data_IF_539956197878
#
_entry.id   IF_539956197878
#
_cell.length_a   1.000
_cell.length_b   1.000
_cell.length_c   1.000
_cell.angle_alpha   90.00
_cell.angle_beta   90.00
_cell.angle_gamma   90.00
#
_symmetry.space_group_name_H-M   'P 1'
#
loop_
_entity.id
_entity.type
_entity.pdbx_description
1 polymer ?
#
# COMPACT_ATOMS: atom_id res chain seq x y z
N UNK A 1 -19.15 -33.85 -5.30
CA UNK A 1 -18.31 -33.73 -4.01
C UNK A 1 -16.66 -33.17 -4.40
N UNK A 2 -16.87 -32.28 -3.79
CA UNK A 2 -15.07 -31.67 -3.49
C UNK A 2 -14.35 -32.95 -3.21
N UNK A 3 -12.91 -33.29 -4.12
CA UNK A 3 -12.54 -34.28 -3.14
C UNK A 3 -11.74 -34.25 -1.55
N UNK A 4 -11.68 -34.66 -0.88
CA UNK A 4 -11.37 -35.20 0.43
C UNK A 4 -9.36 -34.31 -0.26
N UNK A 5 -8.97 -33.58 0.54
CA UNK A 5 -7.87 -33.50 1.09
C UNK A 5 -7.14 -32.86 2.35
N UNK A 6 -6.14 -32.64 2.40
CA UNK A 6 -5.87 -32.24 3.74
C UNK A 6 -5.54 -31.10 3.39
N UNK A 7 -5.45 -29.98 4.51
CA UNK A 7 -5.21 -28.46 4.45
C UNK A 7 -4.10 -27.93 3.94
N UNK A 8 -4.28 -27.39 2.73
CA UNK A 8 -2.85 -26.92 2.30
C UNK A 8 -2.24 -25.67 2.93
N UNK A 9 -2.50 -25.04 3.72
CA UNK A 9 -2.17 -24.04 4.77
C UNK A 9 -2.47 -24.26 6.15
N UNK A 10 -1.50 -24.03 7.36
CA UNK A 10 -1.63 -23.92 8.48
C UNK A 10 -2.51 -22.85 9.04
N UNK A 11 -2.96 -23.02 10.20
CA UNK A 11 -4.33 -23.10 10.56
C UNK A 11 -4.47 -21.62 11.14
N UNK A 12 -3.17 -20.86 11.03
CA UNK A 12 -2.54 -19.76 11.93
C UNK A 12 -2.38 -19.30 10.92
N UNK A 13 -1.94 -19.72 9.71
CA UNK A 13 -1.81 -18.92 8.47
C UNK A 13 -3.36 -18.17 8.06
N UNK A 14 -3.34 -16.82 7.87
CA UNK A 14 -4.59 -16.36 7.73
C UNK A 14 -4.60 -16.09 6.29
N UNK A 15 -3.51 -16.12 5.69
CA UNK A 15 -3.11 -15.65 4.02
C UNK A 15 -1.83 -15.82 3.63
N UNK A 16 -1.80 -16.36 2.03
CA UNK A 16 -0.65 -16.72 1.56
C UNK A 16 0.12 -15.49 1.20
N UNK A 17 -0.42 -13.99 1.67
CA UNK A 17 0.57 -12.93 0.54
C UNK A 17 1.50 -12.14 2.16
N UNK A 18 2.49 -12.06 1.71
CA UNK A 18 3.38 -11.12 2.18
C UNK A 18 2.59 -9.55 3.22
N UNK A 19 3.00 -9.56 4.27
CA UNK A 19 2.68 -8.40 4.96
C UNK A 19 3.05 -7.04 4.31
N UNK A 20 3.78 -6.94 3.51
CA UNK A 20 4.14 -6.09 2.47
C UNK A 20 2.54 -5.85 1.86
N UNK A 21 2.36 -6.47 1.13
CA UNK A 21 1.04 -6.61 0.74
C UNK A 21 -0.02 -6.03 1.25
N UNK A 22 -0.03 -6.27 2.58
CA UNK A 22 -1.15 -5.65 3.55
C UNK A 22 -1.35 -4.10 3.63
N UNK A 23 0.01 -3.43 3.55
CA UNK A 23 0.35 -2.52 3.62
C UNK A 23 -0.04 -1.96 2.51
N UNK A 24 0.16 -2.10 1.16
CA UNK A 24 -0.22 -1.23 0.04
C UNK A 24 -1.65 -1.33 -0.12
N UNK A 25 -2.17 -2.68 0.23
CA UNK A 25 -3.55 -2.35 -0.06
C UNK A 25 -4.63 -1.89 1.07
N UNK A 26 -3.28 -1.75 2.23
CA UNK A 26 -4.36 -0.56 3.23
C UNK A 26 -4.25 0.67 3.07
N UNK A 27 -3.42 1.40 2.43
CA UNK A 27 -3.25 2.36 2.39
C UNK A 27 -3.71 2.87 0.74
N UNK A 28 -3.74 1.85 0.04
CA UNK A 28 -4.71 1.85 -0.97
C UNK A 28 -6.02 2.34 -0.90
N UNK A 29 -6.40 1.33 0.18
CA UNK A 29 -7.92 1.72 0.35
C UNK A 29 -8.38 2.99 0.84
N UNK A 30 -7.15 3.59 1.84
CA UNK A 30 -7.29 4.87 1.90
C UNK A 30 -7.37 6.16 1.32
N UNK A 31 -6.36 6.22 0.18
CA UNK A 31 -6.24 6.83 -1.32
C UNK A 31 -7.83 6.77 -1.62
N UNK A 32 -8.43 5.13 -1.84
CA UNK A 32 -9.87 5.41 -2.80
C UNK A 32 -10.85 5.78 -1.80
N UNK A 33 -10.51 6.47 -0.41
CA UNK A 33 -11.83 6.52 0.45
C UNK A 33 -11.08 8.23 0.58
N UNK A 34 -10.64 8.99 0.09
CA UNK A 34 -9.93 10.29 0.15
C UNK A 34 -10.05 11.19 -1.04
N UNK A 35 -9.38 10.14 -2.01
CA UNK A 35 -9.41 11.08 -3.26
C UNK A 35 -10.85 10.77 -4.42
N UNK A 36 -10.89 11.37 -5.42
CA UNK A 36 -11.59 11.47 -5.79
C UNK A 36 -11.52 11.41 -7.32
N UNK A 37 -12.52 11.16 -8.48
CA UNK A 37 -12.01 11.07 -10.28
C UNK A 37 -11.05 10.22 -10.30
N UNK A 38 -10.03 10.63 -11.00
CA UNK A 38 -8.69 9.70 -11.77
C UNK A 38 -7.75 9.38 -10.34
N UNK A 39 -7.42 10.23 -9.37
CA UNK A 39 -6.79 10.14 -8.53
C UNK A 39 -6.23 8.61 -7.90
N UNK A 40 -7.39 7.92 -7.32
CA UNK A 40 -7.43 6.44 -7.12
C UNK A 40 -6.77 5.52 -7.80
N UNK A 41 -6.92 5.59 -9.17
CA UNK A 41 -6.77 5.16 -10.39
C UNK A 41 -5.41 5.28 -10.80
N UNK A 42 -4.67 6.66 -10.62
CA UNK A 42 -3.67 6.81 -11.16
C UNK A 42 -2.26 6.58 -10.31
N UNK A 43 -2.39 5.82 -9.24
CA UNK A 43 -1.16 5.77 -8.22
C UNK A 43 -1.08 4.29 -7.76
N UNK A 44 0.03 4.10 -7.61
CA UNK A 44 0.52 3.00 -7.34
C UNK A 44 1.41 2.89 -5.46
N UNK A 45 1.24 2.36 -4.83
CA UNK A 45 1.69 1.81 -3.66
C UNK A 45 2.64 0.81 -3.15
N UNK A 46 4.26 1.31 -3.20
CA UNK A 46 5.21 0.31 -3.29
C UNK A 46 5.66 0.73 -0.99
N UNK A 47 5.73 -0.63 -0.90
CA UNK A 47 6.99 -0.33 0.32
C UNK A 47 8.39 -0.77 0.36
N UNK A 48 8.90 0.41 0.21
CA UNK A 48 10.76 0.15 -0.19
C UNK A 48 11.02 -0.15 1.59
N UNK A 49 10.52 -0.03 2.59
CA UNK A 49 11.09 -0.76 3.74
C UNK A 49 10.07 -1.36 4.73
N UNK A 50 10.45 -2.30 5.58
CA UNK A 50 9.55 -2.72 6.34
C UNK A 50 10.23 -3.26 7.21
N UNK A 51 10.63 -2.98 8.61
CA UNK A 51 11.34 -3.47 9.93
C UNK A 51 10.48 -4.01 11.49
N UNK A 52 10.57 -4.95 11.26
CA UNK A 52 9.88 -4.94 12.52
C UNK A 52 10.64 -5.27 13.73
N UNK A 53 10.14 -4.99 14.84
CA UNK A 53 11.26 -4.87 16.23
C UNK A 53 9.61 -5.67 17.10
N UNK A 54 9.91 -6.17 18.59
CA UNK A 54 8.84 -6.93 18.66
C UNK A 54 7.74 -5.85 18.98
N UNK A 55 7.56 -4.58 19.64
CA UNK A 55 6.81 -4.10 19.94
C UNK A 55 6.50 -2.79 18.86
N UNK A 56 7.15 -2.56 17.92
CA UNK A 56 7.03 -1.19 16.50
C UNK A 56 7.22 -1.80 15.26
N UNK A 57 6.11 -1.66 14.37
CA UNK A 57 6.44 -1.50 12.41
C UNK A 57 7.12 -0.49 12.38
N UNK A 58 8.33 -0.42 11.35
CA UNK A 58 8.79 0.76 10.89
C UNK A 58 8.27 0.64 9.39
N UNK A 59 8.02 1.40 8.90
CA UNK A 59 7.04 1.10 7.10
C UNK A 59 7.69 2.85 6.40
N UNK A 60 8.07 1.99 5.17
CA UNK A 60 8.14 3.14 4.18
C UNK A 60 7.96 2.94 3.15
N UNK A 61 6.47 3.97 3.21
CA UNK A 61 6.34 3.56 1.87
C UNK A 61 6.28 4.48 0.52
N UNK A 62 6.09 4.28 -0.56
CA UNK A 62 6.07 5.33 -1.91
C UNK A 62 4.59 5.26 -2.55
N UNK A 63 3.92 6.31 -2.56
CA UNK A 63 2.46 6.32 -3.52
C UNK A 63 3.25 7.07 -4.78
N UNK A 64 3.67 6.56 -5.71
CA UNK A 64 3.39 6.92 -6.85
C UNK A 64 2.45 7.36 -8.25
N UNK A 65 2.66 8.67 -8.53
CA UNK A 65 1.71 8.89 -9.14
C UNK A 65 2.39 9.41 -10.88
N UNK A 66 1.12 9.28 -11.67
CA UNK A 66 2.44 9.58 -13.21
C UNK A 66 1.92 10.87 -13.54
N UNK A 67 1.72 11.83 -12.56
CA UNK A 67 1.84 13.21 -13.33
C UNK A 67 1.86 14.22 -11.86
N UNK A 68 2.52 15.52 -11.76
CA UNK A 68 3.13 16.26 -10.48
C UNK A 68 1.53 17.30 -10.38
N UNK A 69 0.74 17.30 -11.42
CA UNK A 69 -0.40 17.29 -10.77
C UNK A 69 -1.33 16.69 -9.46
N UNK A 70 -0.90 15.11 -9.89
CA UNK A 70 -1.77 14.22 -9.09
C UNK A 70 -1.13 14.23 -8.01
N UNK A 71 0.35 14.34 -8.34
CA UNK A 71 0.99 14.47 -6.79
C UNK A 71 0.72 15.56 -5.82
N UNK A 72 0.77 16.73 -6.27
CA UNK A 72 0.26 18.21 -5.72
C UNK A 72 -1.34 17.91 -4.76
N UNK A 73 -2.25 17.14 -6.03
CA UNK A 73 -3.61 16.64 -5.33
C UNK A 73 -3.48 15.56 -3.75
N UNK A 74 -2.40 14.66 -4.33
CA UNK A 74 -1.68 13.59 -2.90
C UNK A 74 -1.39 14.13 -2.18
N UNK A 75 -0.67 14.97 -1.55
CA UNK A 75 -0.43 15.71 -0.55
C UNK A 75 -1.37 16.97 -0.07
N UNK A 76 -1.94 17.25 -0.95
CA UNK A 76 -3.03 18.47 -0.69
C UNK A 76 -2.24 20.09 0.14
N UNK A 77 -2.90 20.47 0.52
CA UNK A 77 -2.87 21.74 0.88
C UNK A 77 -2.42 21.97 2.47
N UNK A 78 -0.49 22.18 2.13
CA UNK A 78 0.38 22.05 3.65
C UNK A 78 0.75 20.92 3.86
N UNK A 79 -0.13 19.60 3.05
CA UNK A 79 0.64 18.39 3.40
C UNK A 79 -1.33 17.59 4.12
N UNK A 80 -1.87 18.30 4.42
CA UNK A 80 -3.40 18.09 5.13
C UNK A 80 -3.37 16.19 4.38
N UNK A 81 -3.89 16.78 3.23
CA UNK A 81 -4.38 15.30 2.77
C UNK A 81 -4.21 14.02 2.90
N UNK A 82 -2.26 13.73 2.52
CA UNK A 82 -1.59 12.85 2.64
C UNK A 82 -1.40 12.80 4.57
N UNK A 83 -1.53 13.46 5.05
CA UNK A 83 -1.17 13.37 6.81
C UNK A 83 -2.32 12.63 6.95
N UNK A 84 -4.11 12.85 6.21
CA UNK A 84 -4.81 12.14 6.87
C UNK A 84 -5.03 10.81 6.52
N UNK A 85 -4.64 10.22 5.31
CA UNK A 85 -4.59 8.91 4.95
C UNK A 85 -3.49 8.17 5.46
N UNK A 86 -2.36 8.83 5.71
CA UNK A 86 -1.33 8.21 6.60
C UNK A 86 -1.44 7.54 7.87
N UNK A 87 -2.24 9.05 8.51
CA UNK A 87 -2.89 8.56 10.04
C UNK A 87 -4.55 7.38 10.04
N UNK A 88 -4.81 7.27 8.72
CA UNK A 88 -5.98 6.50 8.91
C UNK A 88 -5.09 5.02 8.62
N UNK A 89 -4.19 5.05 7.87
CA UNK A 89 -3.66 3.38 7.49
C UNK A 89 -3.27 3.32 8.27
N UNK A 90 -2.26 4.31 8.80
CA UNK A 90 -1.68 3.58 10.38
C UNK A 90 -2.02 2.83 11.35
N UNK A 91 -3.58 3.54 11.32
CA UNK A 91 -4.59 3.25 12.32
C UNK A 91 -5.03 1.29 12.08
N UNK A 92 -5.24 1.65 10.82
CA UNK A 92 -5.55 0.24 10.51
C UNK A 92 -4.54 -0.95 10.65
N UNK A 93 -3.56 -0.43 10.07
CA UNK A 93 -2.07 -1.26 10.10
C UNK A 93 -1.72 -1.57 11.51
N UNK A 94 -1.52 -0.39 12.76
CA UNK A 94 -1.97 -1.41 14.12
C UNK A 94 -3.06 -2.66 14.71
N UNK A 95 -3.92 -2.14 13.87
CA UNK A 95 -5.09 -2.94 14.29
C UNK A 95 -4.65 -4.19 13.92
N UNK A 96 -3.95 -4.15 12.58
CA UNK A 96 -4.31 -5.67 11.63
C UNK A 96 -2.79 -6.31 12.54
N UNK A 97 -1.85 -5.10 12.81
CA UNK A 97 -0.24 -6.33 12.98
C UNK A 97 -0.15 -6.59 14.57
N UNK A 98 -1.39 -6.04 14.98
CA UNK A 98 -1.40 -6.09 17.22
C UNK A 98 -0.29 -5.57 17.39
N UNK A 99 0.54 -4.56 16.57
CA UNK A 99 1.70 -3.64 17.25
C UNK A 99 1.68 -2.12 17.21
N UNK A 100 2.49 -1.31 17.73
CA UNK A 100 2.55 0.09 17.20
C UNK A 100 3.44 -0.12 15.60
N UNK A 101 2.73 1.06 14.63
CA UNK A 101 3.28 1.40 13.80
C UNK A 101 3.73 2.57 13.80
N UNK A 102 5.03 2.92 12.88
CA UNK A 102 5.55 4.00 12.65
C UNK A 102 5.60 4.01 11.02
N UNK A 103 4.70 4.45 10.34
CA UNK A 103 4.34 4.24 8.70
C UNK A 103 4.50 6.07 8.21
N UNK A 104 5.85 6.10 7.93
CA UNK A 104 6.47 6.88 6.80
C UNK A 104 5.51 6.92 5.59
N UNK A 105 5.23 7.90 4.80
CA UNK A 105 4.68 7.80 3.07
C UNK A 105 5.24 9.25 2.09
N UNK A 106 5.74 8.59 1.32
CA UNK A 106 6.28 9.77 0.22
C UNK A 106 5.61 10.08 -0.76
N UNK A 107 5.75 10.57 -1.80
CA UNK A 107 4.74 10.72 -3.13
C UNK A 107 5.82 10.94 -3.83
N UNK A 108 5.73 10.04 -5.13
CA UNK A 108 6.90 9.86 -6.08
C UNK A 108 6.14 10.40 -7.40
N UNK A 109 6.74 10.98 -8.47
CA UNK A 109 6.05 11.06 -9.70
C UNK A 109 6.92 9.99 -10.66
N UNK A 110 6.65 8.85 -11.34
CA UNK A 110 6.75 8.32 -12.13
C UNK A 110 6.38 8.45 -13.46
N UNK A 111 6.78 8.72 -14.34
CA UNK A 111 5.74 8.82 -15.64
C UNK A 111 5.87 7.76 -16.22
N UNK A 112 3.85 7.43 -16.94
CA UNK A 112 4.10 6.17 -17.37
C UNK A 112 4.41 4.83 -17.22
N UNK A 113 4.07 4.78 -15.58
CA UNK A 113 4.35 3.96 -14.84
C UNK A 113 3.32 2.60 -15.12
N UNK A 114 2.51 2.57 -15.57
CA UNK A 114 1.70 1.88 -16.40
C UNK A 114 1.67 0.91 -17.72
N UNK A 115 2.35 1.46 -18.37
CA UNK A 115 2.94 1.29 -19.89
C UNK A 115 4.27 1.14 -20.12
N UNK A 116 4.74 0.58 -18.45
CA UNK A 116 6.65 -0.27 -18.52
C UNK A 116 6.48 -1.24 -17.78
N UNK A 117 6.35 -2.58 -18.19
CA UNK A 117 6.04 -4.24 -18.33
C UNK A 117 7.13 -4.49 -17.22
N UNK A 118 8.77 -3.12 -17.20
CA UNK A 118 9.06 -3.43 -15.65
C UNK A 118 8.60 -3.16 -14.53
N UNK A 119 8.28 -2.04 -14.60
CA UNK A 119 7.51 -1.08 -13.61
C UNK A 119 6.52 -1.85 -12.99
N UNK A 120 5.53 -2.45 -14.07
CA UNK A 120 4.20 -3.59 -13.94
C UNK A 120 4.58 -4.39 -13.20
N UNK A 121 5.57 -5.84 -13.42
CA UNK A 121 6.69 -6.63 -12.77
C UNK A 121 7.20 -6.38 -11.13
N UNK A 122 7.46 -4.97 -11.38
CA UNK A 122 7.97 -4.44 -9.79
C UNK A 122 6.91 -4.35 -8.85
N UNK A 123 5.98 -3.89 -9.23
CA UNK A 123 4.43 -3.45 -8.17
C UNK A 123 3.49 -5.01 -8.23
N UNK A 124 4.70 -6.31 -9.04
CA UNK A 124 3.76 -7.38 -8.96
C UNK A 124 2.18 -7.51 -9.22
N UNK A 125 2.00 -6.92 -10.19
CA UNK A 125 1.79 -7.00 -12.28
C UNK A 125 1.90 -7.67 -12.30
N UNK A 126 1.44 -8.39 -13.07
CA UNK A 126 2.09 -9.83 -14.13
C UNK A 126 1.19 -9.78 -15.50
N UNK A 127 2.00 -8.90 -16.32
CA UNK A 127 1.17 -8.58 -17.88
C UNK A 127 1.67 -9.74 -18.56
N UNK A 128 0.14 -10.54 -18.73
CA UNK A 128 0.28 -11.54 -19.76
C UNK A 128 1.21 -11.22 -20.97
#
# INVERSE_FOLDING_TARGET
>A
MLPESPPFFDKDQLTDKPARFFVNEIVREKILLNYDKEIPYAVEVEVEQFIEDDNLIRINAVIYAERESQKGIIIGHGGKSLKKVGTEARKDLEAFFEKKVFLELFVKVEKDWRNKDTKLRNFGYNPD
#
